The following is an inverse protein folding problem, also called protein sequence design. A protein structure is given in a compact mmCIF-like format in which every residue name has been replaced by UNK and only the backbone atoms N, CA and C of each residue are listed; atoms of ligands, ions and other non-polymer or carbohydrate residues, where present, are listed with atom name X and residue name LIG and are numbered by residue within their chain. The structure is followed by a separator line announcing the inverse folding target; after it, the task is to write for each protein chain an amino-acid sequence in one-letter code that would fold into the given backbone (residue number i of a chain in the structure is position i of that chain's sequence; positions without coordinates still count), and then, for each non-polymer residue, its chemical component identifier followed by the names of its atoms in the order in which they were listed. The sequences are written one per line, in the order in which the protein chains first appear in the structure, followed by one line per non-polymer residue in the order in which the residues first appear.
data_IF_820363917561
#
_entry.id   IF_820363917561
#
_cell.length_a   1.000
_cell.length_b   1.000
_cell.length_c   1.000
_cell.angle_alpha   90.00
_cell.angle_beta   90.00
_cell.angle_gamma   90.00
#
_symmetry.space_group_name_H-M   'P 1'
#
loop_
_entity.id
_entity.type
_entity.pdbx_description
1 polymer ?
#
# COMPACT_ATOMS: atom_id res chain seq x y z
N UNK A 1 20.79 28.93 -6.29
CA UNK A 1 21.20 28.21 -7.00
C UNK A 1 20.42 28.24 -8.39
N UNK A 2 21.15 27.86 -9.70
CA UNK A 2 21.36 27.91 -10.98
C UNK A 2 20.18 26.59 -11.08
N UNK A 3 19.75 26.83 -12.78
CA UNK A 3 18.95 25.94 -13.43
C UNK A 3 20.05 24.76 -13.38
N UNK A 4 21.26 24.72 -14.21
CA UNK A 4 21.92 23.40 -13.87
C UNK A 4 22.32 22.50 -12.83
N UNK A 5 22.67 23.94 -11.45
CA UNK A 5 22.51 23.13 -10.39
C UNK A 5 20.94 22.43 -9.52
N UNK A 6 19.87 22.69 -9.80
CA UNK A 6 18.94 21.67 -10.19
C UNK A 6 18.89 21.23 -10.74
N UNK A 7 19.03 20.76 -12.21
CA UNK A 7 19.07 19.51 -12.75
C UNK A 7 20.04 18.72 -12.34
N UNK A 8 20.90 19.18 -11.61
CA UNK A 8 21.73 18.23 -11.20
C UNK A 8 21.35 17.28 -9.90
N UNK A 9 20.82 17.69 -9.65
CA UNK A 9 20.37 17.32 -7.91
C UNK A 9 19.13 16.53 -8.74
N UNK A 10 18.28 17.23 -9.29
CA UNK A 10 17.08 15.83 -10.24
C UNK A 10 17.65 14.60 -10.38
N UNK A 11 18.62 15.11 -11.48
CA UNK A 11 19.30 13.62 -11.57
C UNK A 11 19.95 12.90 -10.58
N UNK A 12 20.88 13.30 -10.01
CA UNK A 12 21.22 12.55 -8.33
C UNK A 12 20.11 11.87 -7.91
N UNK A 13 18.76 12.58 -7.54
CA UNK A 13 17.88 11.96 -6.93
C UNK A 13 16.90 10.90 -7.86
N UNK A 14 16.97 11.00 -9.04
CA UNK A 14 16.61 9.63 -9.94
C UNK A 14 17.67 8.33 -9.94
N UNK A 15 19.17 9.00 -9.70
CA UNK A 15 19.82 7.74 -9.44
C UNK A 15 20.05 7.06 -8.80
N UNK A 16 20.19 7.88 -7.41
CA UNK A 16 20.30 7.33 -6.29
C UNK A 16 19.11 7.10 -5.09
N UNK A 17 17.86 7.51 -5.52
CA UNK A 17 16.58 7.36 -4.72
C UNK A 17 16.36 8.32 -3.45
N UNK A 18 17.58 8.87 -3.14
CA UNK A 18 17.63 9.51 -1.43
C UNK A 18 16.99 11.10 -1.80
N UNK A 19 16.23 11.72 -0.58
CA UNK A 19 15.50 12.78 -1.11
C UNK A 19 16.63 13.65 -0.67
N UNK A 20 16.67 14.87 -1.19
CA UNK A 20 17.62 16.09 -1.09
C UNK A 20 16.37 17.13 -0.82
N UNK A 21 17.05 17.92 0.68
CA UNK A 21 15.65 19.05 0.61
C UNK A 21 16.52 20.19 0.02
N UNK A 22 15.46 21.53 -0.24
CA UNK A 22 15.80 22.20 -1.06
C UNK A 22 14.69 23.21 0.04
N UNK A 23 14.87 24.37 -0.35
CA UNK A 23 13.88 25.65 -0.02
C UNK A 23 12.96 25.71 -0.93
N UNK A 24 11.54 25.97 -1.06
CA UNK A 24 10.80 26.06 -2.24
C UNK A 24 10.73 27.55 -2.76
N UNK A 25 11.43 28.31 -2.33
CA UNK A 25 12.35 29.17 -3.53
C UNK A 25 13.12 29.35 -3.84
N UNK A 26 13.89 28.34 -3.25
CA UNK A 26 15.11 27.84 -4.42
C UNK A 26 14.52 26.96 -5.70
N UNK A 27 13.93 26.47 -5.50
CA UNK A 27 12.97 25.43 -6.68
C UNK A 27 12.26 26.52 -7.71
N UNK A 28 11.97 27.38 -7.18
CA UNK A 28 10.78 28.46 -7.61
C UNK A 28 11.70 29.41 -8.85
N UNK A 29 12.81 29.84 -8.09
CA UNK A 29 13.81 30.82 -8.89
C UNK A 29 14.12 30.16 -9.68
N UNK A 30 15.49 28.83 -9.55
CA UNK A 30 16.09 28.22 -10.34
C UNK A 30 15.40 27.79 -10.96
N UNK A 31 13.95 27.81 -11.83
CA UNK A 31 13.05 27.62 -12.45
C UNK A 31 12.56 29.05 -13.28
N UNK A 32 13.58 29.92 -13.11
CA UNK A 32 13.16 31.46 -13.81
C UNK A 32 11.84 31.73 -12.64
N UNK A 33 11.05 31.62 -11.77
CA UNK A 33 9.86 31.52 -11.69
C UNK A 33 10.19 32.77 -10.85
N UNK A 34 8.93 33.43 -10.28
CA UNK A 34 8.87 34.58 -9.03
C UNK A 34 8.05 34.51 -8.20
N UNK A 35 7.04 34.03 -8.84
CA UNK A 35 5.27 34.02 -7.87
C UNK A 35 4.64 32.26 -8.45
N UNK A 36 4.14 31.98 -7.33
CA UNK A 36 3.46 30.40 -7.24
C UNK A 36 1.80 30.55 -8.29
N UNK A 37 2.08 31.86 -9.32
CA UNK A 37 0.89 31.69 -10.67
C UNK A 37 0.55 29.96 -11.04
N UNK A 38 -0.79 30.47 -11.30
CA UNK A 38 -1.24 29.05 -12.00
C UNK A 38 -0.37 28.57 -13.04
N UNK A 39 0.54 29.54 -14.04
CA UNK A 39 1.46 29.11 -15.22
C UNK A 39 2.52 28.92 -14.41
N UNK A 40 2.62 29.11 -13.77
CA UNK A 40 4.35 28.72 -12.92
C UNK A 40 4.32 27.28 -12.13
N UNK A 41 2.76 26.86 -11.60
CA UNK A 41 2.72 25.69 -11.15
C UNK A 41 2.75 25.28 -12.15
N UNK A 42 1.85 25.22 -13.39
CA UNK A 42 1.86 24.34 -14.47
C UNK A 42 3.53 24.09 -15.02
N UNK A 43 4.06 24.59 -14.90
CA UNK A 43 5.17 24.85 -15.84
C UNK A 43 6.31 24.05 -14.43
N UNK A 44 6.54 24.63 -13.28
CA UNK A 44 6.83 23.80 -12.25
C UNK A 44 6.73 22.40 -11.98
N UNK A 45 5.38 21.80 -12.01
CA UNK A 45 5.11 20.00 -12.17
C UNK A 45 5.84 19.63 -13.31
N UNK A 46 5.28 20.29 -14.67
CA UNK A 46 5.89 19.72 -15.87
C UNK A 46 7.41 19.18 -16.11
N UNK A 47 8.17 20.29 -15.08
CA UNK A 47 9.19 20.29 -14.80
C UNK A 47 9.77 18.74 -14.16
N UNK A 48 9.16 18.85 -12.74
CA UNK A 48 9.31 17.77 -12.14
C UNK A 48 8.59 16.45 -12.52
N UNK A 49 7.48 16.46 -13.41
CA UNK A 49 7.30 15.15 -14.30
C UNK A 49 8.21 14.54 -15.09
N UNK A 50 9.22 15.23 -15.80
CA UNK A 50 10.16 15.13 -16.35
C UNK A 50 11.44 14.69 -15.91
N UNK A 51 11.47 14.48 -14.30
CA UNK A 51 12.45 14.31 -13.67
C UNK A 51 12.41 13.07 -12.79
N UNK A 52 10.79 12.50 -13.15
CA UNK A 52 9.85 11.61 -12.30
C UNK A 52 10.34 12.31 -10.98
N UNK A 53 9.69 13.58 -10.16
CA UNK A 53 9.85 13.85 -8.70
C UNK A 53 8.59 14.24 -8.43
N UNK A 54 9.12 14.34 -6.79
CA UNK A 54 7.67 15.05 -6.02
C UNK A 54 8.56 15.77 -5.16
N UNK A 55 7.63 16.61 -4.72
CA UNK A 55 8.18 17.54 -2.91
C UNK A 55 7.40 17.48 -2.10
N UNK A 56 8.16 16.82 -0.72
CA UNK A 56 7.09 16.59 0.29
C UNK A 56 7.90 17.72 1.30
N UNK A 57 7.17 18.40 1.91
CA UNK A 57 5.47 18.71 1.74
C UNK A 57 5.55 18.97 0.24
N UNK A 58 4.33 19.48 -0.14
CA UNK A 58 4.31 19.99 -1.77
C UNK A 58 4.52 21.52 -1.61
N UNK A 59 5.44 21.90 -2.73
CA UNK A 59 5.97 23.25 -2.78
C UNK A 59 4.80 24.35 -3.07
N UNK A 60 3.45 23.91 -3.18
CA UNK A 60 2.74 24.71 -3.33
C UNK A 60 2.21 25.47 -1.95
N UNK A 61 2.54 24.64 -1.04
CA UNK A 61 1.76 24.78 -0.04
C UNK A 61 2.49 26.10 1.46
N UNK A 62 2.05 26.29 2.23
CA UNK A 62 3.31 27.08 2.93
C UNK A 62 4.09 28.10 2.41
N UNK A 63 4.92 28.59 3.66
CA UNK A 63 5.80 29.67 3.15
C UNK A 63 6.81 29.37 2.54
N UNK A 64 6.84 30.51 1.44
CA UNK A 64 8.00 29.78 0.25
C UNK A 64 9.69 29.88 0.51
N UNK A 65 9.87 30.14 1.94
CA UNK A 65 11.16 30.05 2.40
C UNK A 65 10.87 28.28 3.62
N UNK A 66 9.83 27.98 3.50
CA UNK A 66 9.94 26.34 4.03
C UNK A 66 10.49 25.75 3.48
N UNK A 67 11.44 24.81 3.72
CA UNK A 67 12.49 23.37 3.36
C UNK A 67 11.39 22.87 2.95
N UNK A 68 11.43 22.37 1.75
CA UNK A 68 10.81 21.24 0.90
C UNK A 68 12.01 19.69 0.62
N UNK A 69 11.53 18.51 0.19
CA UNK A 69 12.54 17.34 -0.08
C UNK A 69 11.92 17.39 -1.63
N UNK A 70 12.84 17.27 -2.28
CA UNK A 70 12.49 16.59 -3.79
C UNK A 70 12.30 15.15 -3.31
N UNK A 71 11.95 14.12 -3.63
CA UNK A 71 11.97 12.76 -3.80
C UNK A 71 11.74 12.64 -5.50
N UNK A 72 12.03 11.29 -5.33
CA UNK A 72 11.65 10.24 -6.70
C UNK A 72 9.90 10.14 -6.91
N UNK A 73 9.97 10.32 -7.47
CA UNK A 73 8.53 9.98 -7.78
C UNK A 73 8.20 8.76 -8.45
N UNK A 74 7.89 7.74 -7.63
CA UNK A 74 7.79 6.07 -7.83
C UNK A 74 6.97 6.32 -9.28
N UNK A 75 7.10 6.04 -10.33
CA UNK A 75 5.87 6.04 -11.38
C UNK A 75 5.48 4.53 -11.35
N UNK A 76 4.46 4.46 -10.49
CA UNK A 76 4.02 3.67 -10.79
C UNK A 76 2.96 3.39 -11.51
N UNK A 77 3.05 3.44 -13.15
CA UNK A 77 2.16 2.50 -13.94
C UNK A 77 1.85 1.54 -13.63
N UNK A 78 0.44 1.34 -12.78
CA UNK A 78 -0.49 0.57 -12.31
C UNK A 78 -1.41 0.93 -11.82
N UNK A 79 -2.79 0.54 -11.08
CA UNK A 79 -3.90 0.74 -10.42
C UNK A 79 -3.42 0.05 -9.10
N UNK A 80 -2.46 0.31 -8.29
CA UNK A 80 -1.75 -0.77 -7.63
C UNK A 80 -1.72 -0.20 -6.19
N UNK A 81 -1.79 -0.85 -5.28
CA UNK A 81 -1.37 -0.68 -3.87
C UNK A 81 -0.07 -1.09 -3.82
N UNK A 82 0.74 -0.10 -3.09
CA UNK A 82 2.28 -0.59 -2.59
C UNK A 82 2.57 -0.63 -1.73
N UNK A 83 2.80 -0.95 -0.35
CA UNK A 83 2.93 -0.65 0.78
C UNK A 83 4.06 0.21 0.76
N UNK A 84 4.59 1.01 1.93
CA UNK A 84 5.45 2.03 1.37
C UNK A 84 6.25 1.44 2.72
N UNK A 85 5.91 2.08 3.97
CA UNK A 85 6.52 1.11 5.38
C UNK A 85 5.49 1.41 6.32
N UNK A 86 6.03 0.20 7.32
CA UNK A 86 4.98 0.22 8.31
C UNK A 86 6.10 0.86 9.49
N UNK A 87 5.31 0.85 10.97
CA UNK A 87 5.99 1.24 12.26
C UNK A 87 4.57 0.22 13.33
N UNK A 88 5.27 -0.09 14.07
CA UNK A 88 4.93 -0.52 15.29
C UNK A 88 5.64 -0.51 16.26
N UNK A 89 4.75 0.15 17.80
CA UNK A 89 5.51 0.61 18.97
C UNK A 89 5.74 -0.69 19.51
N UNK A 90 4.53 -1.62 20.01
CA UNK A 90 4.56 -2.90 20.39
C UNK A 90 3.47 -4.09 19.67
N UNK A 91 3.79 -4.99 19.69
CA UNK A 91 3.21 -6.06 19.18
C UNK A 91 3.51 -7.28 19.66
N UNK A 92 3.33 -8.34 20.49
CA UNK A 92 3.69 -9.63 20.93
C UNK A 92 5.60 -9.52 20.67
N UNK A 93 6.13 -10.12 19.61
CA UNK A 93 7.70 -10.24 19.93
C UNK A 93 8.40 -8.65 19.18
N UNK A 94 7.57 -8.15 18.27
CA UNK A 94 7.56 -7.43 17.33
C UNK A 94 7.61 -5.67 18.53
N UNK A 95 8.80 -5.05 18.90
CA UNK A 95 8.94 -3.78 19.61
C UNK A 95 9.94 -3.34 18.99
N UNK A 96 9.43 -1.92 18.29
CA UNK A 96 9.87 -0.28 17.94
C UNK A 96 10.19 -0.88 16.42
N UNK A 97 9.61 -1.81 15.83
CA UNK A 97 9.26 -2.25 14.62
C UNK A 97 9.59 -0.78 13.56
N UNK A 98 10.30 -0.89 12.86
CA UNK A 98 10.42 -0.01 11.57
C UNK A 98 10.70 -1.41 10.44
N UNK A 99 9.57 -1.18 9.23
CA UNK A 99 10.15 -1.87 8.16
C UNK A 99 9.95 -1.25 6.97
N UNK A 100 10.88 -0.97 5.92
CA UNK A 100 10.58 0.32 4.71
C UNK A 100 10.63 -0.76 3.22
N UNK A 101 9.45 -0.93 2.79
CA UNK A 101 8.77 -1.47 1.78
C UNK A 101 9.46 -0.72 0.38
N UNK A 102 10.39 0.81 0.52
CA UNK A 102 10.51 1.49 -0.92
C UNK A 102 11.15 1.21 -1.69
N UNK A 103 12.05 0.37 -1.53
CA UNK A 103 12.90 0.01 -2.44
C UNK A 103 12.43 -1.53 -3.38
N UNK A 104 11.16 -1.84 -2.49
CA UNK A 104 10.03 -3.20 -3.40
C UNK A 104 9.32 -2.67 -4.74
N UNK A 105 9.76 -3.24 -5.61
CA UNK A 105 8.68 -2.90 -6.82
C UNK A 105 7.24 -3.80 -6.85
N UNK A 106 7.34 -4.99 -6.55
CA UNK A 106 6.47 -6.17 -6.67
C UNK A 106 6.14 -6.87 -5.34
N UNK A 107 6.94 -7.16 -5.03
CA UNK A 107 7.11 -8.16 -3.79
C UNK A 107 8.00 -8.19 -2.31
N UNK A 108 7.91 -8.25 -1.47
CA UNK A 108 8.60 -8.24 -0.48
C UNK A 108 8.59 -9.42 0.28
N UNK A 109 9.98 -9.94 0.60
CA UNK A 109 10.20 -11.23 1.53
C UNK A 109 10.75 -10.65 2.62
N UNK A 110 10.11 -11.20 3.72
CA UNK A 110 10.27 -11.47 4.85
C UNK A 110 11.43 -12.60 5.58
N UNK A 111 12.86 -12.28 5.87
CA UNK A 111 13.81 -13.73 6.53
C UNK A 111 13.70 -13.62 7.69
N UNK A 112 14.12 -14.69 8.28
CA UNK A 112 14.70 -14.74 9.44
C UNK A 112 14.70 -16.11 10.45
N UNK A 113 15.20 -16.40 11.74
CA UNK A 113 14.91 -17.43 12.01
C UNK A 113 13.88 -17.57 12.80
N UNK A 114 13.61 -18.75 12.88
CA UNK A 114 11.87 -18.99 13.16
C UNK A 114 11.85 -18.32 14.87
N UNK A 115 10.65 -17.79 15.02
CA UNK A 115 10.46 -17.04 16.50
C UNK A 115 10.73 -15.57 15.96
N UNK A 116 11.25 -15.19 14.82
CA UNK A 116 12.01 -13.61 14.80
C UNK A 116 10.75 -12.78 14.36
N UNK A 117 8.98 -13.06 14.21
CA UNK A 117 8.29 -12.37 14.09
C UNK A 117 8.03 -12.19 12.84
N UNK A 118 7.97 -13.12 12.11
CA UNK A 118 7.86 -12.67 10.65
C UNK A 118 6.25 -12.81 10.57
N UNK A 119 5.68 -13.77 11.25
CA UNK A 119 4.64 -14.15 10.90
C UNK A 119 3.21 -13.21 11.80
N UNK A 120 3.80 -12.69 12.73
CA UNK A 120 3.31 -11.54 13.68
C UNK A 120 3.22 -9.93 12.90
N UNK A 121 4.02 -9.69 12.09
CA UNK A 121 4.11 -8.85 11.12
C UNK A 121 2.93 -8.85 9.92
N UNK A 122 2.89 -10.01 9.57
CA UNK A 122 1.56 -10.45 8.93
C UNK A 122 0.41 -10.08 9.48
N UNK A 123 0.43 -10.45 10.82
CA UNK A 123 -0.48 -10.35 11.16
C UNK A 123 -0.74 -8.64 11.99
N UNK A 124 0.23 -8.56 12.16
CA UNK A 124 -0.25 -7.02 12.40
C UNK A 124 -0.61 -6.14 11.32
N UNK A 125 0.30 -6.78 10.11
CA UNK A 125 -0.64 -5.56 8.65
C UNK A 125 -2.25 -6.17 8.66
N UNK A 126 -2.25 -7.33 8.78
CA UNK A 126 -3.92 -7.60 8.65
C UNK A 126 -4.58 -7.32 9.84
N UNK A 127 -4.42 -6.94 10.98
CA UNK A 127 -4.96 -5.92 12.40
C UNK A 127 -5.03 -4.77 11.90
N UNK A 128 -3.85 -3.91 11.29
CA UNK A 128 -4.26 -2.76 11.02
C UNK A 128 -5.84 -2.67 9.84
N UNK A 129 -5.55 -3.01 8.58
CA UNK A 129 -6.53 -3.34 7.76
C UNK A 129 -7.53 -3.42 8.46
N UNK A 130 -7.84 -4.38 8.92
CA UNK A 130 -9.06 -4.85 9.63
C UNK A 130 -10.05 -3.60 10.39
N UNK A 131 -8.77 -3.28 11.24
CA UNK A 131 -9.38 -1.97 11.92
C UNK A 131 -9.83 -0.92 10.59
N UNK A 132 -9.08 -0.74 10.03
CA UNK A 132 -9.51 0.73 9.28
C UNK A 132 -10.57 0.61 8.27
N UNK A 133 -10.66 -0.99 7.57
CA UNK A 133 -11.78 -1.20 7.12
C UNK A 133 -13.22 -0.81 8.14
N UNK A 134 -13.01 -1.03 9.08
CA UNK A 134 -14.11 -0.96 10.48
C UNK A 134 -14.36 0.65 10.48
N UNK A 135 -13.35 1.34 10.92
CA UNK A 135 -13.38 2.43 11.02
C UNK A 135 -14.30 3.29 9.36
N UNK A 136 -13.50 3.44 8.17
CA UNK A 136 -14.05 3.44 7.23
C UNK A 136 -15.77 3.11 6.78
N UNK A 137 -15.66 2.24 7.19
CA UNK A 137 -17.49 1.73 7.14
C UNK A 137 -18.26 1.89 8.18
N UNK A 138 -18.29 2.48 9.36
CA UNK A 138 -18.67 2.66 10.52
C UNK A 138 -19.55 4.64 10.29
N UNK A 139 -20.93 4.33 10.30
CA UNK A 139 -21.79 5.40 9.86
C UNK A 139 -21.54 6.39 11.12
N UNK A 140 -21.38 6.22 12.66
CA UNK A 140 -21.53 6.73 13.76
C UNK A 140 -20.21 6.92 14.41
N UNK A 141 -18.96 6.73 13.79
CA UNK A 141 -17.33 6.79 14.45
C UNK A 141 -17.34 5.95 15.85
N UNK A 142 -17.96 5.36 16.13
CA UNK A 142 -17.75 4.65 17.12
C UNK A 142 -16.54 3.55 16.65
N UNK A 143 -15.37 3.34 17.22
CA UNK A 143 -14.64 2.32 17.15
C UNK A 143 -14.70 1.33 17.51
N UNK A 144 -15.86 0.10 17.21
CA UNK A 144 -15.94 -1.32 17.56
C UNK A 144 -14.81 -1.95 17.37
N UNK A 145 -13.60 -1.92 16.36
CA UNK A 145 -12.42 -2.86 16.48
C UNK A 145 -11.37 -1.83 16.11
N UNK A 146 -10.61 -1.70 17.52
CA UNK A 146 -9.62 -0.47 17.19
C UNK A 146 -8.35 -1.77 17.47
N UNK A 147 -7.17 -0.92 16.32
CA UNK A 147 -6.31 -1.85 16.09
C UNK A 147 -5.68 -1.94 17.37
N UNK A 148 -4.78 -3.03 18.17
CA UNK A 148 -4.74 -3.58 19.53
C UNK A 148 -3.24 -2.85 20.29
N UNK A 149 -2.68 -2.20 19.11
CA UNK A 149 -1.16 -1.40 19.48
C UNK A 149 -0.89 0.10 18.55
N UNK A 150 -0.29 0.43 18.79
CA UNK A 150 0.35 1.67 18.31
C UNK A 150 0.90 1.32 16.59
N UNK A 151 0.49 1.86 15.86
CA UNK A 151 1.25 2.06 14.40
C UNK A 151 1.05 3.18 13.77
N UNK A 152 2.18 3.29 12.52
CA UNK A 152 2.58 4.11 11.64
C UNK A 152 2.41 3.13 10.18
N UNK A 153 1.66 3.24 9.22
CA UNK A 153 1.93 2.77 7.71
C UNK A 153 1.52 4.02 6.64
N UNK A 154 2.27 3.58 6.26
CA UNK A 154 2.43 4.42 4.61
C UNK A 154 2.21 3.74 2.85
N UNK A 155 1.65 3.83 2.64
CA UNK A 155 1.48 3.04 1.14
C UNK A 155 1.00 4.33 0.25
N UNK A 156 1.11 3.78 -1.20
CA UNK A 156 0.24 4.27 -2.16
C UNK A 156 -0.99 3.31 -2.92
N UNK A 157 -2.01 4.25 -3.33
CA UNK A 157 -3.17 3.25 -3.89
C UNK A 157 -3.25 4.86 -4.75
N UNK A 158 -4.01 4.07 -5.93
CA UNK A 158 -4.17 4.50 -7.06
C UNK A 158 -2.94 5.48 -7.17
N UNK A 159 -1.92 5.63 -7.67
CA UNK A 159 -0.90 6.50 -7.37
C UNK A 159 -0.68 7.78 -6.31
N UNK A 160 -1.65 8.09 -5.61
CA UNK A 160 -1.57 9.18 -3.94
C UNK A 160 -0.69 8.30 -3.03
N UNK A 161 -0.19 8.62 -2.38
CA UNK A 161 0.47 8.86 -1.23
C UNK A 161 -0.39 8.74 0.19
N UNK A 162 -0.69 7.86 0.94
CA UNK A 162 -1.31 7.67 2.18
C UNK A 162 -0.34 7.69 3.63
N UNK A 163 -0.41 8.46 4.64
CA UNK A 163 -0.08 8.02 5.53
C UNK A 163 -1.04 8.00 6.77
N UNK A 164 -0.77 6.95 7.60
CA UNK A 164 -2.11 7.35 8.31
C UNK A 164 -1.48 6.56 10.20
N UNK A 165 -1.67 7.24 10.71
CA UNK A 165 -1.21 7.01 12.29
C UNK A 165 -2.79 6.78 13.36
N UNK A 166 -2.28 5.43 13.82
CA UNK A 166 -3.25 5.26 14.58
C UNK A 166 -4.98 5.14 14.29
N UNK A 167 -4.86 4.76 13.03
CA UNK A 167 -6.65 4.60 12.29
C UNK A 167 -7.09 6.29 12.15
N UNK A 168 -5.72 7.29 11.86
CA UNK A 168 -6.02 8.38 11.27
C UNK A 168 -5.27 8.95 10.17
N UNK A 169 -5.35 9.82 8.95
CA UNK A 169 -4.68 10.32 8.27
C UNK A 169 -3.68 11.14 9.14
N UNK A 170 -2.32 11.88 8.37
CA UNK A 170 -1.60 12.29 8.67
C UNK A 170 -2.02 14.01 9.27
N UNK A 171 -3.00 14.01 8.22
CA UNK A 171 -3.36 15.42 8.31
C UNK A 171 -4.69 15.96 9.20
N UNK A 172 -4.92 14.50 9.60
CA UNK A 172 -5.93 14.34 10.91
C UNK A 172 -7.23 14.07 10.39
N UNK A 173 -7.74 13.81 9.19
CA UNK A 173 -8.64 13.51 8.55
C UNK A 173 -8.89 12.28 8.70
N UNK A 174 -9.88 11.87 8.33
CA UNK A 174 -10.76 10.32 8.43
C UNK A 174 -10.72 9.40 7.87
N UNK A 175 -10.34 7.78 7.31
CA UNK A 175 -9.98 7.38 6.95
C UNK A 175 -11.43 6.57 6.34
N UNK A 176 -11.41 6.65 4.85
CA UNK A 176 -12.58 6.54 3.63
C UNK A 176 -12.50 5.57 3.11
N UNK A 177 -13.51 4.69 2.31
CA UNK A 177 -12.84 2.81 1.82
C UNK A 177 -12.25 3.50 0.43
N UNK A 178 -12.12 4.75 -0.02
CA UNK A 178 -11.49 4.94 -1.68
C UNK A 178 -10.31 5.20 -1.23
N UNK A 179 -9.49 5.38 -0.29
CA UNK A 179 -7.99 5.33 0.16
C UNK A 179 -7.22 3.92 0.63
N UNK A 180 -7.93 2.64 0.58
CA UNK A 180 -8.11 1.62 1.26
C UNK A 180 -8.13 0.80 0.02
N UNK A 181 -6.91 -0.18 -0.29
CA UNK A 181 -6.86 -1.01 -1.21
C UNK A 181 -8.03 -1.89 -1.16
N UNK A 182 -8.68 -2.42 -2.49
CA UNK A 182 -9.82 -2.50 -2.79
C UNK A 182 -9.83 -4.02 -1.72
N UNK A 183 -9.08 -5.13 -2.33
CA UNK A 183 -8.86 -6.37 -1.53
C UNK A 183 -7.73 -6.38 -1.02
N UNK A 184 -7.90 -7.32 0.07
CA UNK A 184 -6.25 -7.69 1.20
C UNK A 184 -6.43 -9.34 0.84
N UNK A 185 -5.59 -10.17 0.33
CA UNK A 185 -5.94 -11.49 0.44
C UNK A 185 -4.44 -12.20 0.91
N UNK A 186 -4.84 -12.85 2.03
CA UNK A 186 -4.15 -13.61 2.98
C UNK A 186 -4.15 -15.08 2.71
N UNK A 187 -2.65 -16.04 2.39
CA UNK A 187 -2.92 -17.35 2.61
C UNK A 187 -1.18 -17.33 3.49
N UNK A 188 -2.11 -18.79 4.68
CA UNK A 188 -1.14 -18.93 5.66
C UNK A 188 -1.16 -20.69 5.78
N UNK A 189 0.20 -21.14 5.35
CA UNK A 189 0.32 -22.52 4.92
C UNK A 189 0.70 -22.92 6.49
N UNK A 190 0.54 -22.35 7.39
CA UNK A 190 0.80 -22.85 8.58
C UNK A 190 -0.12 -23.74 9.67
N UNK A 191 -0.28 -24.41 10.57
CA UNK A 191 -1.03 -25.21 11.62
C UNK A 191 -1.77 -23.99 12.66
N UNK A 192 -1.32 -22.61 12.33
CA UNK A 192 -1.93 -21.89 13.22
C UNK A 192 -3.06 -20.91 12.27
N UNK A 193 -3.90 -20.96 12.87
CA UNK A 193 -5.36 -20.67 12.49
C UNK A 193 -5.74 -19.41 12.90
N UNK A 194 -4.58 -18.70 13.70
CA UNK A 194 -4.77 -17.33 14.87
C UNK A 194 -5.35 -15.98 13.47
N UNK A 195 -4.76 -16.08 12.70
CA UNK A 195 -4.98 -15.42 11.64
C UNK A 195 -6.68 -15.08 10.62
N UNK A 196 -6.71 -16.13 10.49
CA UNK A 196 -8.46 -16.81 10.25
C UNK A 196 -9.08 -16.48 11.29
N UNK A 197 -8.98 -16.42 12.18
CA UNK A 197 -10.12 -16.80 13.25
C UNK A 197 -10.13 -15.19 13.84
N UNK A 198 -9.20 -14.72 13.66
CA UNK A 198 -9.19 -13.13 14.49
C UNK A 198 -9.62 -12.34 13.53
N UNK A 199 -9.22 -12.16 12.51
CA UNK A 199 -9.38 -10.45 11.44
C UNK A 199 -10.32 -11.52 10.08
N UNK A 200 -9.92 -12.73 9.49
CA UNK A 200 -10.86 -13.25 8.48
C UNK A 200 -12.04 -13.59 8.61
N UNK A 201 -12.36 -14.77 9.40
CA UNK A 201 -13.25 -15.75 10.17
C UNK A 201 -15.20 -14.61 9.96
N UNK A 202 -14.46 -13.51 11.11
CA UNK A 202 -15.48 -12.60 11.41
C UNK A 202 -15.95 -12.24 9.61
N UNK A 203 -15.13 -11.70 9.07
CA UNK A 203 -15.56 -10.99 7.70
C UNK A 203 -16.42 -11.64 7.00
N UNK A 204 -15.84 -12.93 7.30
CA UNK A 204 -16.74 -14.58 6.45
C UNK A 204 -18.34 -14.37 6.85
N UNK A 205 -18.03 -14.69 7.91
CA UNK A 205 -19.29 -14.60 8.73
C UNK A 205 -20.58 -14.01 8.50
N UNK A 206 -20.09 -12.74 8.31
CA UNK A 206 -20.90 -11.76 8.01
C UNK A 206 -21.20 -11.66 6.70
N UNK A 207 -20.56 -11.87 5.56
CA UNK A 207 -20.68 -12.27 4.36
C UNK A 207 -21.32 -13.03 4.05
N UNK A 208 -21.53 -13.82 4.42
CA UNK A 208 -22.20 -15.93 4.26
C UNK A 208 -23.63 -14.98 4.49
N UNK A 209 -24.02 -14.24 6.07
CA UNK A 209 -24.90 -14.36 6.28
C UNK A 209 -25.85 -13.23 5.29
N UNK A 210 -25.05 -12.21 4.21
CA UNK A 210 -25.72 -11.15 3.68
C UNK A 210 -25.97 -11.73 2.47
N UNK A 211 -25.49 -13.04 1.75
CA UNK A 211 -25.83 -13.65 0.40
C UNK A 211 -26.95 -14.41 1.14
N UNK A 212 -27.72 -14.56 2.08
CA UNK A 212 -28.76 -15.30 2.38
C UNK A 212 -29.95 -14.22 2.64
N UNK A 213 -29.67 -12.96 2.28
CA UNK A 213 -30.60 -12.33 2.40
C UNK A 213 -30.82 -11.05 1.45
N UNK A 214 -30.37 -11.13 0.20
CA UNK A 214 -30.19 -9.92 -0.61
C UNK A 214 -29.65 -10.33 -2.04
N UNK A 215 -30.47 -9.38 -2.91
CA UNK A 215 -30.29 -9.67 -4.47
C UNK A 215 -28.80 -8.24 -4.72
N UNK A 216 -27.74 -8.54 -4.08
CA UNK A 216 -26.90 -7.66 -4.93
C UNK A 216 -25.47 -7.61 -3.77
N UNK A 217 -24.68 -8.42 -4.69
CA UNK A 217 -23.23 -8.87 -4.12
C UNK A 217 -21.90 -7.87 -4.13
N UNK A 218 -21.29 -7.56 -3.07
CA UNK A 218 -20.07 -6.61 -2.78
C UNK A 218 -19.17 -7.83 -2.32
N UNK A 219 -18.36 -8.66 -2.95
CA UNK A 219 -16.96 -9.12 -2.81
C UNK A 219 -16.51 -8.75 -1.15
N UNK A 220 -15.82 -9.13 0.35
CA UNK A 220 -15.64 -9.01 1.21
C UNK A 220 -13.97 -7.94 0.56
N UNK A 221 -13.54 -7.05 1.57
CA UNK A 221 -12.17 -6.61 1.49
C UNK A 221 -11.36 -7.35 1.64
N UNK A 222 -11.21 -8.38 2.66
CA UNK A 222 -10.78 -8.64 3.11
C UNK A 222 -10.78 -10.53 2.50
N UNK A 223 -9.92 -11.29 2.12
CA UNK A 223 -9.98 -12.71 1.81
C UNK A 223 -8.96 -13.77 2.04
N UNK A 224 -9.03 -14.93 3.16
CA UNK A 224 -8.34 -15.93 3.30
C UNK A 224 -8.36 -17.23 2.44
N UNK A 225 -7.46 -17.50 2.11
CA UNK A 225 -6.87 -18.58 1.77
C UNK A 225 -6.63 -19.77 2.28
N UNK A 226 -7.41 -20.49 2.92
CA UNK A 226 -6.38 -21.55 3.87
C UNK A 226 -6.40 -22.96 2.71
N UNK A 227 -5.53 -23.71 3.33
CA UNK A 227 -5.06 -24.87 2.56
C UNK A 227 -5.94 -25.58 2.04
N UNK A 228 -7.80 -25.58 2.19
CA UNK A 228 -8.57 -26.22 1.77
C UNK A 228 -8.95 -25.63 0.43
N UNK A 229 -8.62 -24.38 0.05
CA UNK A 229 -9.37 -23.98 -1.18
C UNK A 229 -8.00 -23.12 -1.97
N UNK A 230 -6.98 -23.98 -1.78
CA UNK A 230 -5.92 -24.52 -2.76
C UNK A 230 -6.18 -24.76 -4.09
N UNK A 231 -6.69 -25.89 -4.29
CA UNK A 231 -7.35 -26.98 -5.48
C UNK A 231 -8.60 -25.45 -6.33
N UNK A 232 -9.35 -25.18 -5.24
CA UNK A 232 -9.91 -24.08 -6.17
C UNK A 232 -9.11 -22.79 -7.00
N UNK A 233 -8.24 -22.11 -5.71
CA UNK A 233 -8.03 -21.40 -6.80
C UNK A 233 -6.58 -21.53 -7.61
N UNK A 234 -5.86 -22.57 -7.94
CA UNK A 234 -5.53 -22.96 -8.66
C UNK A 234 -6.13 -23.43 -9.68
N UNK A 235 -7.36 -23.56 -9.72
CA UNK A 235 -8.70 -23.77 -10.98
C UNK A 235 -8.56 -22.42 -11.32
N UNK A 236 -8.71 -21.38 -10.33
CA UNK A 236 -9.04 -20.23 -11.08
C UNK A 236 -7.96 -19.47 -11.66
N UNK A 237 -7.04 -19.47 -11.43
CA UNK A 237 -5.32 -19.51 -12.10
C UNK A 237 -5.28 -19.69 -13.56
N UNK A 238 -5.88 -21.48 -13.69
CA UNK A 238 -5.84 -21.93 -14.80
C UNK A 238 -6.85 -21.73 -15.80
N UNK A 239 -8.05 -21.04 -15.66
CA UNK A 239 -8.76 -20.15 -16.38
C UNK A 239 -8.87 -18.62 -16.56
N UNK A 240 -7.51 -18.34 -16.19
CA UNK A 240 -7.49 -16.96 -15.72
C UNK A 240 -6.55 -16.41 -17.45
N UNK A 241 -7.28 -15.41 -18.30
CA UNK A 241 -6.97 -14.90 -19.67
C UNK A 241 -6.36 -14.35 -19.55
N UNK A 242 -5.22 -13.92 -18.48
CA UNK A 242 -3.48 -13.25 -18.27
C UNK A 242 -2.59 -14.79 -19.17
N UNK A 243 -2.05 -14.36 -20.11
CA UNK A 243 -1.16 -15.70 -20.68
C UNK A 243 -0.08 -15.83 -20.01
N UNK A 244 0.93 -14.92 -18.80
CA UNK A 244 1.34 -14.94 -17.94
C UNK A 244 1.57 -15.47 -16.76
N UNK A 245 -0.01 -15.45 -16.18
CA UNK A 245 -0.75 -16.48 -15.24
C UNK A 245 -0.63 -17.95 -15.98
N UNK A 246 -1.05 -17.84 -17.11
CA UNK A 246 -1.09 -19.34 -17.60
C UNK A 246 0.11 -19.74 -18.03
N UNK A 247 1.01 -19.50 -18.32
CA UNK A 247 2.54 -19.92 -18.21
C UNK A 247 3.28 -19.90 -17.19
N UNK A 248 2.81 -19.48 -16.21
CA UNK A 248 3.09 -19.56 -14.55
C UNK A 248 2.78 -20.95 -14.04
N UNK A 249 1.73 -21.10 -14.26
CA UNK A 249 1.07 -22.19 -13.62
C UNK A 249 1.18 -23.82 -14.26
N UNK A 250 1.62 -23.34 -15.61
CA UNK A 250 1.58 -24.27 -16.32
C UNK A 250 3.42 -24.89 -16.28
N UNK A 251 4.01 -24.02 -16.01
CA UNK A 251 5.44 -24.14 -15.51
C UNK A 251 5.56 -25.22 -13.83
N UNK A 252 4.91 -24.31 -12.81
CA UNK A 252 4.48 -24.96 -11.69
C UNK A 252 3.77 -26.48 -12.15
N UNK A 253 2.60 -26.94 -12.86
CA UNK A 253 1.89 -27.98 -12.77
C UNK A 253 2.90 -29.08 -13.58
N UNK A 254 3.46 -29.02 -14.44
CA UNK A 254 4.18 -29.17 -16.13
C UNK A 254 3.68 -29.98 -16.60
N UNK A 255 2.43 -29.70 -16.78
CA UNK A 255 1.32 -30.03 -17.79
C UNK A 255 0.66 -28.76 -18.45
N UNK A 256 0.43 -28.99 -19.63
CA UNK A 256 -0.66 -28.21 -20.71
C UNK A 256 -1.73 -28.47 -20.36
N UNK A 257 -2.23 -29.66 -19.98
CA UNK A 257 -3.72 -30.05 -19.66
C UNK A 257 -4.16 -30.50 -18.63
N UNK A 258 -5.57 -29.75 -17.95
CA UNK A 258 -5.54 -30.44 -16.32
C UNK A 258 -6.87 -30.80 -17.11
N UNK A 259 -7.67 -32.11 -16.92
CA UNK A 259 -8.48 -32.94 -16.74
C UNK A 259 -9.36 -32.56 -15.75
N UNK A 260 -10.55 -32.16 -15.46
CA UNK A 260 -11.56 -32.07 -14.21
C UNK A 260 -12.35 -33.17 -14.47
N UNK A 261 -12.38 -33.99 -13.56
CA UNK A 261 -13.67 -34.82 -13.36
C UNK A 261 -14.13 -34.06 -11.66
N UNK A 262 -15.36 -34.12 -11.82
CA UNK A 262 -16.48 -34.03 -11.04
C UNK A 262 -16.79 -35.27 -10.42
N UNK A 263 -16.83 -36.06 -9.02
CA UNK A 263 -17.50 -37.62 -9.21
C UNK A 263 -18.77 -36.98 -7.98
#
# INVERSE_FOLDING_TARGET
MTRDELNNIANQVQKTKQPVPITKRELINSLGCEKRTTRNIAYINSWLDKYNLVTVPNYVDGYIDDVTELKFKYSIKSDRFQLYSLNIEEYKNLHQLCIDFESTDKYCCLIGLNGSGKSNVLEAISAIFYSLYHIATLVDGLRKYPCPFKYRISYINDNEFYEIIDGRLKNGNKVTLDILPKNILASYSGEDTRLWKKYYKPIYEKYCSKMTATQGFTPPFMFYISRYEWDISLLTLLYSEDIDVVKFVAGITKKAECKISFE
#
